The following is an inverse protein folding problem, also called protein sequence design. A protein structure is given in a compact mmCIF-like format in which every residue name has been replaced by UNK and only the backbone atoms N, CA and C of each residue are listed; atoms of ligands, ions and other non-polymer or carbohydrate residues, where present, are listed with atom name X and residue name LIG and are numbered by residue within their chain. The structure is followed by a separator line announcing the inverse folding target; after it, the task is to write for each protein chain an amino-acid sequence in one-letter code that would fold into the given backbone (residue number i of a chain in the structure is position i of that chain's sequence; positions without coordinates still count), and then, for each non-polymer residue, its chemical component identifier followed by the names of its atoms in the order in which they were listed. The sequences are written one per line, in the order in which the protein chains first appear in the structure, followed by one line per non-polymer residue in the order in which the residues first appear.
data_IF_942567592159
#
_entry.id   IF_942567592159
#
_cell.length_a   1.000
_cell.length_b   1.000
_cell.length_c   1.000
_cell.angle_alpha   90.00
_cell.angle_beta   90.00
_cell.angle_gamma   90.00
#
_symmetry.space_group_name_H-M   'P 1'
#
loop_
_entity.id
_entity.type
_entity.pdbx_description
1 polymer ?
#
# COMPACT_ATOMS: atom_id res chain seq x y z
N UNK A 1 -28.06 11.47 -12.05
CA UNK A 1 -27.36 10.99 -10.77
C UNK A 1 -26.32 11.57 -10.19
N UNK A 2 -25.90 11.60 -8.87
CA UNK A 2 -24.78 12.26 -8.31
C UNK A 2 -23.40 11.82 -8.71
N UNK A 3 -22.49 12.60 -9.26
CA UNK A 3 -21.11 12.11 -9.71
C UNK A 3 -20.12 12.74 -8.37
N UNK A 4 -19.37 11.68 -8.40
CA UNK A 4 -17.96 12.10 -7.52
C UNK A 4 -16.53 12.40 -8.36
N UNK A 5 -16.27 13.67 -7.86
CA UNK A 5 -14.85 14.15 -8.59
C UNK A 5 -13.66 13.89 -7.18
N UNK A 6 -13.28 11.97 -6.90
CA UNK A 6 -12.13 12.25 -6.53
C UNK A 6 -10.68 12.64 -7.32
N UNK A 7 -10.14 13.19 -6.14
CA UNK A 7 -8.64 13.73 -6.65
C UNK A 7 -7.84 12.79 -5.67
N UNK A 8 -6.81 11.89 -7.03
CA UNK A 8 -6.25 10.98 -6.92
C UNK A 8 -4.92 11.15 -6.48
N UNK A 9 -3.76 11.49 -6.04
CA UNK A 9 -2.05 12.12 -5.72
C UNK A 9 -1.24 10.98 -4.94
N UNK A 10 0.06 10.71 -6.04
CA UNK A 10 0.91 9.71 -5.16
C UNK A 10 1.31 10.33 -4.17
N UNK A 11 1.37 9.05 -3.05
CA UNK A 11 1.64 9.30 -1.85
C UNK A 11 3.58 9.94 -2.05
N UNK A 12 4.15 9.35 -2.90
CA UNK A 12 5.62 10.25 -3.19
C UNK A 12 5.76 11.30 -3.46
N UNK A 13 4.47 11.89 -4.49
CA UNK A 13 4.73 12.85 -5.10
C UNK A 13 3.34 13.50 -5.28
N UNK A 14 3.42 14.58 -4.38
CA UNK A 14 2.51 15.75 -4.54
C UNK A 14 1.87 16.14 -5.86
N UNK A 15 2.90 16.75 -6.76
CA UNK A 15 2.71 17.27 -7.86
C UNK A 15 2.29 16.18 -9.25
N UNK A 16 2.04 15.08 -8.85
CA UNK A 16 1.48 14.65 -9.75
C UNK A 16 -0.05 13.58 -9.30
N UNK A 17 -1.12 14.54 -9.57
CA UNK A 17 -2.64 14.26 -9.41
C UNK A 17 -3.54 13.90 -11.13
N UNK A 18 -4.23 13.42 -10.54
CA UNK A 18 -5.40 12.85 -11.86
C UNK A 18 -6.74 13.72 -11.07
N UNK A 19 -7.80 14.06 -11.31
CA UNK A 19 -9.30 14.39 -10.83
C UNK A 19 -9.89 13.59 -11.61
N UNK A 20 -10.84 12.45 -11.02
CA UNK A 20 -11.55 11.49 -12.07
C UNK A 20 -13.15 11.59 -11.75
N UNK A 21 -14.02 12.00 -12.16
CA UNK A 21 -15.46 12.01 -12.26
C UNK A 21 -15.98 10.64 -12.12
N UNK A 22 -16.77 9.69 -11.39
CA UNK A 22 -17.40 8.32 -11.39
C UNK A 22 -18.61 8.62 -11.00
N UNK A 23 -19.47 8.01 -10.71
CA UNK A 23 -21.04 7.91 -10.76
C UNK A 23 -21.23 7.66 -9.25
N UNK A 24 -22.34 7.79 -8.30
CA UNK A 24 -22.26 7.73 -7.31
C UNK A 24 -22.60 5.81 -6.72
N UNK A 25 -23.25 5.42 -8.30
CA UNK A 25 -23.73 4.13 -8.24
C UNK A 25 -22.62 3.02 -8.68
N UNK A 26 -21.67 3.63 -9.19
CA UNK A 26 -20.15 2.42 -9.62
C UNK A 26 -19.58 2.30 -8.66
N UNK A 27 -18.50 1.05 -8.85
CA UNK A 27 -18.12 0.25 -7.42
C UNK A 27 -16.52 0.98 -7.78
N UNK A 28 -15.97 0.40 -6.16
CA UNK A 28 -14.56 0.88 -6.52
C UNK A 28 -13.34 -0.05 -7.70
N UNK A 29 -13.86 -0.82 -7.93
CA UNK A 29 -13.28 -1.52 -9.17
C UNK A 29 -13.69 -0.35 -10.63
N UNK A 30 -14.73 -0.24 -10.51
CA UNK A 30 -14.70 0.92 -11.85
C UNK A 30 -13.80 2.32 -11.36
N UNK A 31 -13.66 2.53 -10.17
CA UNK A 31 -12.73 3.78 -10.09
C UNK A 31 -11.19 3.38 -9.95
N UNK A 32 -10.81 1.90 -9.73
CA UNK A 32 -9.61 1.13 -9.93
C UNK A 32 -9.58 1.02 -11.31
N UNK A 33 -10.44 0.78 -12.42
CA UNK A 33 -9.90 1.05 -13.21
C UNK A 33 -9.58 2.25 -14.44
N UNK A 34 -10.28 3.32 -13.97
CA UNK A 34 -9.89 4.76 -14.05
C UNK A 34 -8.73 5.30 -13.56
N UNK A 35 -8.57 4.84 -12.61
CA UNK A 35 -6.89 5.04 -11.78
C UNK A 35 -6.09 4.74 -12.59
N UNK A 36 -5.96 3.49 -13.09
CA UNK A 36 -5.12 2.61 -13.80
C UNK A 36 -4.85 3.16 -15.26
N UNK A 37 -6.33 3.37 -16.35
CA UNK A 37 -5.87 4.07 -16.91
C UNK A 37 -5.50 5.13 -16.85
N UNK A 38 -5.84 6.24 -16.56
CA UNK A 38 -5.30 7.41 -15.59
C UNK A 38 -3.78 7.74 -16.12
N UNK A 39 -3.13 6.83 -15.19
CA UNK A 39 -1.61 7.03 -15.28
C UNK A 39 -1.12 5.80 -16.26
N UNK A 40 -1.68 5.04 -16.86
CA UNK A 40 -1.26 4.31 -17.85
C UNK A 40 -0.36 2.85 -17.71
N UNK A 41 -0.96 2.37 -15.64
CA UNK A 41 -0.69 0.94 -15.76
C UNK A 41 -1.87 0.23 -15.81
N UNK A 42 -1.01 -1.29 -15.58
CA UNK A 42 -1.51 -2.32 -15.65
C UNK A 42 -2.72 -2.74 -14.88
N UNK A 43 -4.41 -2.71 -15.06
CA UNK A 43 -5.21 -2.72 -13.47
C UNK A 43 -5.14 -4.17 -13.06
N UNK A 44 -4.49 -5.08 -14.21
CA UNK A 44 -4.32 -6.51 -13.41
C UNK A 44 -4.22 -7.19 -12.26
N UNK A 45 -3.18 -6.22 -11.38
CA UNK A 45 -2.33 -6.43 -10.19
C UNK A 45 -3.55 -6.36 -9.11
N UNK A 46 -3.19 -7.22 -8.29
CA UNK A 46 -3.91 -7.42 -6.65
C UNK A 46 -3.63 -5.41 -6.27
N UNK A 47 -5.03 -5.13 -6.28
CA UNK A 47 -4.78 -3.72 -4.92
C UNK A 47 -5.75 -3.48 -4.10
N UNK A 48 -5.84 -2.77 -2.98
CA UNK A 48 -6.86 -2.48 -2.25
C UNK A 48 -7.07 -1.15 -1.64
N UNK A 49 -8.05 -0.68 -2.10
CA UNK A 49 -8.30 0.79 -1.23
C UNK A 49 -8.81 0.48 0.53
N UNK A 50 -8.14 1.59 1.32
CA UNK A 50 -8.65 0.94 2.62
C UNK A 50 -9.19 2.81 2.84
N UNK A 51 -10.68 2.84 3.70
CA UNK A 51 -11.14 3.71 4.56
C UNK A 51 -10.60 4.25 5.25
N UNK A 52 -10.36 5.73 4.82
CA UNK A 52 -8.92 6.46 5.39
C UNK A 52 -9.69 7.77 6.74
N UNK A 53 -9.28 8.19 7.46
CA UNK A 53 -9.32 9.64 7.93
C UNK A 53 -8.36 10.34 7.40
N UNK A 54 -8.26 11.81 8.29
CA UNK A 54 -7.43 12.86 7.58
C UNK A 54 -6.09 12.88 7.96
N UNK A 55 -5.63 11.72 8.59
CA UNK A 55 -4.17 11.28 9.28
C UNK A 55 -3.89 10.28 8.05
N UNK A 56 -4.75 9.75 6.98
CA UNK A 56 -3.87 9.15 5.73
C UNK A 56 -4.02 7.23 6.78
N UNK A 57 -4.69 6.98 7.69
CA UNK A 57 -4.86 6.05 8.11
C UNK A 57 -5.39 4.95 7.75
N UNK A 58 -4.74 3.42 7.35
CA UNK A 58 -5.28 2.97 6.67
C UNK A 58 -6.51 1.84 7.65
N UNK A 59 -7.87 2.16 7.23
CA UNK A 59 -8.98 1.47 8.39
C UNK A 59 -9.31 0.44 7.52
N UNK A 60 -10.51 0.28 7.00
CA UNK A 60 -11.72 -1.15 6.51
C UNK A 60 -11.08 -1.06 5.22
N UNK A 61 -10.82 -2.56 5.04
CA UNK A 61 -10.03 -2.86 3.62
C UNK A 61 -11.36 -3.32 2.56
N UNK A 62 -10.76 -2.62 1.23
CA UNK A 62 -11.88 -3.20 -0.06
C UNK A 62 -10.92 -3.52 -1.36
N UNK A 63 -10.78 -4.90 -1.34
CA UNK A 63 -9.70 -5.65 -2.35
C UNK A 63 -9.87 -6.17 -3.22
N UNK A 64 -9.03 -5.58 -3.98
CA UNK A 64 -9.33 -6.73 -5.75
C UNK A 64 -8.49 -7.36 -6.00
N UNK A 65 -8.48 -8.95 -6.18
CA UNK A 65 -8.42 -10.15 -6.68
C UNK A 65 -7.43 -10.48 -5.31
N UNK A 66 -7.97 -10.39 -4.38
CA UNK A 66 -7.42 -10.80 -2.25
C UNK A 66 -7.07 -12.45 -2.74
N UNK A 67 -6.19 -12.01 -2.01
CA UNK A 67 -5.71 -13.64 -1.48
C UNK A 67 -6.96 -14.51 -0.73
N UNK A 68 -6.51 -15.73 -0.78
CA UNK A 68 -7.42 -16.84 -0.62
C UNK A 68 -7.81 -16.66 1.34
N UNK A 69 -6.89 -16.26 2.28
CA UNK A 69 -6.69 -15.58 3.44
C UNK A 69 -7.69 -14.04 3.71
N UNK A 70 -7.59 -13.36 2.60
CA UNK A 70 -8.16 -12.29 2.77
C UNK A 70 -9.99 -12.64 2.46
N UNK A 71 -10.07 -13.34 1.59
CA UNK A 71 -11.68 -13.83 1.50
C UNK A 71 -11.87 -14.60 2.76
N UNK A 72 -11.16 -15.56 3.27
CA UNK A 72 -11.80 -16.22 4.59
C UNK A 72 -11.67 -15.35 5.94
N UNK A 73 -11.44 -14.22 5.81
CA UNK A 73 -11.75 -13.19 6.59
C UNK A 73 -12.70 -12.45 6.71
N UNK A 74 -12.88 -12.23 5.34
CA UNK A 74 -14.23 -11.62 5.03
C UNK A 74 -14.38 -9.98 4.53
N UNK A 75 -12.93 -9.79 3.88
CA UNK A 75 -12.77 -9.02 3.50
C UNK A 75 -13.88 -8.10 1.92
N UNK A 76 -13.88 -6.86 2.37
CA UNK A 76 -15.06 -6.72 0.65
C UNK A 76 -14.12 -6.33 -0.08
N UNK A 77 -14.98 -7.29 -1.32
CA UNK A 77 -14.89 -6.96 -2.75
C UNK A 77 -15.09 -5.67 -3.18
N UNK A 78 -14.03 -5.20 -4.51
CA UNK A 78 -13.97 -3.55 -5.09
C UNK A 78 -15.14 -3.97 -6.41
N UNK A 79 -15.71 -5.58 -6.74
CA UNK A 79 -16.78 -5.55 -7.92
C UNK A 79 -17.97 -5.79 -7.06
N UNK A 80 -17.97 -5.30 -5.77
CA UNK A 80 -19.21 -5.56 -4.82
C UNK A 80 -19.70 -4.26 -4.52
N UNK A 81 -18.24 -3.86 -3.87
CA UNK A 81 -18.56 -2.45 -3.23
C UNK A 81 -19.09 -0.89 -3.63
N UNK A 82 -20.28 -0.15 -3.94
CA UNK A 82 -20.53 0.51 -4.83
C UNK A 82 -19.85 1.77 -3.88
N UNK A 83 -19.53 2.90 -4.35
CA UNK A 83 -18.66 4.29 -3.95
C UNK A 83 -19.72 4.64 -2.70
N UNK A 84 -21.12 4.94 -2.87
CA UNK A 84 -22.19 5.34 -2.50
C UNK A 84 -22.64 4.55 -0.74
N UNK A 85 -21.73 3.59 -0.66
CA UNK A 85 -21.86 2.98 0.56
C UNK A 85 -20.94 2.82 1.60
N UNK A 86 -19.57 3.78 1.27
CA UNK A 86 -18.21 3.83 1.77
C UNK A 86 -18.13 5.62 2.19
N UNK A 87 -19.03 6.47 1.57
CA UNK A 87 -18.79 7.94 1.66
C UNK A 87 -19.83 8.34 2.59
N UNK A 88 -19.26 8.58 3.76
CA UNK A 88 -20.11 8.97 5.35
C UNK A 88 -20.19 10.94 5.19
N UNK A 89 -18.91 10.87 4.80
CA UNK A 89 -18.32 12.69 4.48
C UNK A 89 -18.08 13.31 3.09
N UNK A 90 -18.39 14.89 3.39
CA UNK A 90 -18.18 15.30 2.35
C UNK A 90 -17.05 15.32 1.38
N UNK A 91 -15.60 14.92 2.74
CA UNK A 91 -14.42 15.44 2.22
C UNK A 91 -13.84 13.61 2.56
N UNK A 92 -14.53 12.29 2.30
CA UNK A 92 -14.25 11.62 2.28
C UNK A 92 -13.07 11.13 2.07
N UNK A 93 -11.63 10.05 2.84
CA UNK A 93 -10.77 10.16 1.97
C UNK A 93 -10.79 8.48 1.70
N UNK A 94 -9.80 8.11 0.83
CA UNK A 94 -9.02 6.88 0.80
C UNK A 94 -7.59 6.67 0.63
N UNK A 95 -7.48 5.76 1.34
CA UNK A 95 -5.81 5.31 1.02
C UNK A 95 -5.64 4.28 0.02
N UNK A 96 -4.94 4.20 -1.13
CA UNK A 96 -5.10 3.44 -2.05
C UNK A 96 -3.97 2.44 -2.13
N UNK A 97 -3.49 1.00 -2.01
CA UNK A 97 -2.17 0.37 -2.39
C UNK A 97 -2.45 -0.09 -3.53
N UNK A 98 -1.90 0.29 -4.94
CA UNK A 98 -1.77 -1.10 -6.07
C UNK A 98 -0.32 -1.43 -6.74
N UNK A 99 -0.76 -2.87 -6.66
CA UNK A 99 0.05 -4.00 -7.16
C UNK A 99 0.59 -4.09 -6.07
N UNK A 100 0.33 -5.30 -4.73
CA UNK A 100 1.73 -5.57 -3.75
C UNK A 100 2.87 -6.01 -3.92
N UNK A 101 2.96 -6.60 -5.27
CA UNK A 101 4.77 -6.76 -5.11
C UNK A 101 5.11 -5.75 -5.17
N UNK A 102 4.89 -4.68 -6.21
CA UNK A 102 5.50 -3.11 -6.23
C UNK A 102 4.52 -2.44 -5.87
N UNK A 103 4.69 -1.92 -4.80
CA UNK A 103 3.71 -1.34 -4.32
C UNK A 103 3.66 0.59 -4.82
N UNK A 104 2.63 1.11 -5.19
CA UNK A 104 2.39 2.55 -5.31
C UNK A 104 1.55 2.78 -4.35
N UNK A 105 1.43 3.56 -3.56
CA UNK A 105 0.55 4.09 -2.86
C UNK A 105 0.06 5.84 -3.22
N UNK A 106 -1.63 5.72 -3.25
CA UNK A 106 -2.02 6.76 -3.84
C UNK A 106 -3.05 7.60 -2.41
N UNK A 107 -3.04 8.31 -2.42
CA UNK A 107 -4.36 9.72 -1.80
C UNK A 107 -5.21 9.72 -2.23
N UNK A 108 -6.58 8.98 -2.16
CA UNK A 108 -7.60 9.41 -3.00
C UNK A 108 -9.03 10.29 -2.21
N UNK A 109 -9.42 11.62 -2.48
CA UNK A 109 -10.04 12.52 -1.44
C UNK A 109 -10.99 12.54 -2.37
N UNK A 110 -12.11 12.75 -1.78
CA UNK A 110 -13.53 13.48 -2.42
C UNK A 110 -13.84 14.91 -2.55
N UNK A 111 -13.63 15.39 -3.38
CA UNK A 111 -13.28 16.77 -3.87
C UNK A 111 -14.52 17.79 -3.57
N UNK A 112 -15.61 16.60 -4.59
CA UNK A 112 -16.88 17.43 -5.10
C UNK A 112 -18.31 16.32 -5.36
N UNK A 113 -19.14 17.12 -5.03
CA UNK A 113 -20.19 16.09 -5.24
C UNK A 113 -21.07 16.94 -7.11
N UNK A 114 -21.19 16.53 -7.79
CA UNK A 114 -21.72 17.07 -9.02
C UNK A 114 -23.19 16.43 -9.12
N UNK A 115 -23.44 17.38 -10.63
CA UNK A 115 -24.23 16.59 -11.08
C UNK A 115 -24.21 15.91 -12.07
N UNK A 116 -24.80 14.69 -12.91
CA UNK A 116 -24.35 14.17 -13.78
C UNK A 116 -24.79 15.19 -15.02
N UNK A 117 -23.93 15.32 -16.31
CA UNK A 117 -23.77 15.89 -17.65
C UNK A 117 -24.08 14.87 -18.39
N UNK A 118 -25.24 15.56 -19.41
CA UNK A 118 -25.41 14.69 -20.18
C UNK A 118 -24.49 14.47 -21.32
N UNK A 119 -24.51 13.05 -21.91
CA UNK A 119 -23.47 13.25 -22.89
C UNK A 119 -22.03 12.45 -22.82
N UNK A 120 -22.02 12.67 -21.30
CA UNK A 120 -20.37 12.09 -21.36
C UNK A 120 -20.51 10.59 -20.21
N UNK A 121 -19.41 9.44 -20.34
CA UNK A 121 -19.62 8.55 -20.02
C UNK A 121 -18.64 8.19 -19.24
N UNK A 122 -18.72 7.76 -17.88
CA UNK A 122 -18.15 7.53 -17.03
C UNK A 122 -17.24 6.24 -16.41
N UNK A 123 -16.36 6.34 -15.26
CA UNK A 123 -15.59 6.86 -15.33
C UNK A 123 -15.11 8.02 -16.26
N UNK A 124 -14.92 9.32 -15.80
CA UNK A 124 -14.06 10.37 -16.75
C UNK A 124 -12.93 11.09 -16.40
N UNK A 125 -11.38 10.72 -16.67
CA UNK A 125 -10.19 11.78 -16.02
C UNK A 125 -10.38 13.62 -16.64
N UNK A 126 -11.11 14.18 -15.55
CA UNK A 126 -11.15 15.38 -15.95
C UNK A 126 -10.27 16.38 -15.71
N UNK A 127 -8.94 16.46 -15.06
CA UNK A 127 -7.62 17.01 -14.83
C UNK A 127 -6.52 15.51 -14.84
N UNK A 128 -5.72 15.75 -15.31
CA UNK A 128 -4.49 15.28 -15.17
C UNK A 128 -3.54 16.42 -14.91
N UNK A 129 -2.00 16.53 -13.84
CA UNK A 129 -1.25 17.10 -13.67
C UNK A 129 0.21 16.43 -13.08
N UNK A 130 1.25 16.52 -13.63
CA UNK A 130 2.33 15.77 -13.87
C UNK A 130 2.07 14.28 -14.61
N UNK A 131 3.66 13.68 -14.77
CA UNK A 131 3.99 12.55 -15.19
C UNK A 131 3.70 11.77 -14.61
N UNK A 132 3.04 10.60 -14.70
CA UNK A 132 3.26 9.64 -13.48
C UNK A 132 4.74 8.97 -13.40
N UNK A 133 5.37 8.29 -12.66
CA UNK A 133 6.17 7.38 -12.49
C UNK A 133 6.33 6.48 -13.30
N UNK A 134 7.25 5.53 -13.64
CA UNK A 134 7.29 4.28 -14.71
C UNK A 134 6.94 3.17 -13.49
N UNK A 135 6.22 2.49 -13.86
CA UNK A 135 5.78 1.13 -12.90
C UNK A 135 6.66 -0.09 -12.77
N UNK A 136 7.70 0.04 -14.07
CA UNK A 136 8.47 -1.08 -13.81
C UNK A 136 9.84 0.19 -13.87
N UNK A 137 10.70 0.48 -13.23
CA UNK A 137 12.00 0.98 -13.52
C UNK A 137 12.71 0.71 -14.87
N UNK A 138 13.08 1.40 -15.80
CA UNK A 138 13.81 0.78 -17.24
C UNK A 138 14.30 -0.16 -16.58
N UNK A 139 13.57 -2.05 -17.67
CA UNK A 139 14.54 -3.30 -17.04
C UNK A 139 15.25 -2.28 -18.90
N UNK A 140 16.73 -2.03 -18.32
CA UNK A 140 17.11 -2.46 -19.50
C UNK A 140 17.41 -3.48 -20.32
N UNK A 141 16.54 -3.63 -21.48
CA UNK A 141 16.61 -4.74 -22.40
C UNK A 141 17.67 -3.85 -23.18
N UNK A 142 18.84 -4.74 -23.44
CA UNK A 142 19.79 -4.13 -23.65
C UNK A 142 18.99 -4.27 -25.46
N UNK A 143 19.05 -3.11 -25.80
CA UNK A 143 18.50 -3.50 -27.02
C UNK A 143 19.85 -4.24 -27.74
N UNK A 144 19.08 -5.49 -28.52
CA UNK A 144 19.46 -6.26 -29.18
C UNK A 144 20.42 -6.10 -30.10
N UNK A 145 21.44 -6.05 -30.05
CA UNK A 145 22.36 -5.24 -30.80
C UNK A 145 22.11 -5.28 -32.56
N UNK A 146 22.02 -4.25 -33.05
CA UNK A 146 22.43 -4.54 -34.49
C UNK A 146 23.64 -4.44 -34.69
N UNK A 147 24.09 -5.28 -34.44
CA UNK A 147 25.88 -5.35 -34.71
C UNK A 147 26.34 -5.01 -35.76
N UNK A 148 26.50 -3.52 -35.69
CA UNK A 148 27.49 -2.76 -36.64
C UNK A 148 28.66 -2.83 -35.90
N UNK A 149 29.70 -3.93 -36.24
CA UNK A 149 30.76 -4.08 -35.14
C UNK A 149 31.53 -2.65 -35.18
N UNK A 150 31.77 -2.28 -34.18
CA UNK A 150 33.00 -1.00 -33.78
C UNK A 150 34.00 -2.02 -33.37
N UNK A 151 35.23 -2.16 -34.07
CA UNK A 151 36.03 -3.36 -33.76
C UNK A 151 37.12 -2.32 -32.59
N UNK A 152 36.53 -2.00 -31.29
CA UNK A 152 37.26 -1.12 -30.58
C UNK A 152 37.11 -1.55 -28.90
N UNK A 153 36.30 -2.88 -28.85
CA UNK A 153 36.35 -3.21 -26.87
C UNK A 153 36.88 -4.43 -27.36
N UNK A 154 38.04 -4.80 -27.62
CA UNK A 154 39.02 -6.20 -27.27
C UNK A 154 39.65 -5.76 -26.08
N UNK A 155 39.50 -5.40 -24.84
CA UNK A 155 40.16 -5.27 -23.54
C UNK A 155 39.79 -6.51 -22.59
N UNK A 156 38.63 -7.18 -22.63
CA UNK A 156 38.55 -8.36 -22.33
C UNK A 156 39.20 -9.91 -22.19
N UNK A 157 39.81 -10.08 -23.95
CA UNK A 157 40.05 -11.24 -24.39
C UNK A 157 41.39 -11.29 -23.95
N UNK A 158 42.48 -10.19 -23.19
CA UNK A 158 43.36 -10.13 -22.77
C UNK A 158 43.78 -10.63 -21.66
N UNK A 159 42.95 -11.17 -20.92
CA UNK A 159 43.06 -12.28 -19.63
C UNK A 159 42.99 -13.55 -20.03
N UNK A 160 43.94 -13.82 -21.11
CA UNK A 160 44.14 -15.15 -21.75
C UNK A 160 44.43 -16.24 -20.22
N UNK A 161 43.73 -16.69 -19.48
CA UNK A 161 43.76 -17.76 -17.76
C UNK A 161 44.97 -19.02 -18.16
N UNK A 162 46.01 -18.43 -17.89
CA UNK A 162 47.32 -19.27 -17.95
C UNK A 162 47.02 -20.23 -16.79
N UNK A 163 47.18 -21.56 -17.24
CA UNK A 163 46.87 -22.55 -16.49
C UNK A 163 47.79 -23.17 -15.42
N UNK A 164 49.00 -22.35 -15.57
CA UNK A 164 49.95 -22.31 -15.15
C UNK A 164 50.29 -22.11 -13.44
N UNK A 165 49.56 -20.96 -13.49
CA UNK A 165 49.49 -19.79 -12.41
C UNK A 165 48.49 -20.66 -11.14
N UNK A 166 48.15 -21.69 -11.35
CA UNK A 166 47.19 -22.78 -10.42
C UNK A 166 48.07 -23.41 -9.32
N UNK A 167 49.34 -23.30 -9.25
CA UNK A 167 50.16 -24.57 -8.33
C UNK A 167 50.96 -23.53 -7.26
N UNK A 168 50.28 -22.55 -7.33
CA UNK A 168 50.97 -21.78 -6.27
C UNK A 168 49.74 -21.31 -4.73
N UNK A 169 49.17 -22.26 -5.21
CA UNK A 169 47.97 -21.82 -4.04
C UNK A 169 48.08 -23.61 -3.07
N UNK A 170 49.05 -22.81 -1.99
CA UNK A 170 49.10 -23.38 -1.01
C UNK A 170 48.15 -23.65 -0.20
N UNK A 171 47.87 -24.94 -0.16
CA UNK A 171 46.17 -25.34 0.80
C UNK A 171 47.01 -25.23 2.57
N UNK A 172 46.08 -24.65 2.97
CA UNK A 172 46.04 -23.69 4.34
C UNK A 172 45.86 -24.83 4.84
N UNK A 173 46.60 -25.54 5.94
CA UNK A 173 46.48 -26.68 6.12
C UNK A 173 46.26 -26.11 8.02
N UNK A 174 45.12 -26.54 8.51
CA UNK A 174 44.42 -26.64 9.75
C UNK A 174 45.28 -27.04 10.66
N UNK A 175 45.90 -25.97 11.54
CA UNK A 175 45.95 -25.95 13.06
C UNK A 175 46.18 -24.45 14.02
N UNK A 176 45.67 -24.37 14.89
CA UNK A 176 45.31 -23.41 15.69
C UNK A 176 44.69 -23.38 16.38
N UNK A 177 43.87 -24.16 16.83
CA UNK A 177 43.68 -24.95 18.77
C UNK A 177 44.07 -23.79 19.69
N UNK A 178 43.64 -22.96 20.16
CA UNK A 178 43.99 -22.07 21.40
C UNK A 178 42.85 -21.74 22.27
N UNK A 179 42.57 -22.71 23.15
CA UNK A 179 41.27 -22.81 24.28
C UNK A 179 41.67 -21.42 25.00
N UNK A 180 40.61 -21.00 25.02
CA UNK A 180 40.20 -20.08 26.21
C UNK A 180 38.58 -19.94 26.82
N UNK A 181 38.83 -21.06 27.89
CA UNK A 181 37.61 -21.63 28.49
C UNK A 181 37.01 -20.42 29.50
N UNK A 182 36.15 -19.75 29.94
CA UNK A 182 35.54 -19.01 30.67
C UNK A 182 34.09 -19.84 30.83
N UNK A 183 33.99 -20.78 31.81
CA UNK A 183 33.03 -21.10 32.50
C UNK A 183 31.88 -20.85 32.58
N UNK A 184 30.93 -22.12 32.26
CA UNK A 184 29.24 -21.62 32.23
C UNK A 184 29.31 -22.65 33.88
N UNK A 185 28.19 -22.23 35.09
CA UNK A 185 27.81 -23.13 35.63
C UNK A 185 26.39 -21.77 36.12
N UNK A 186 25.30 -22.55 35.64
CA UNK A 186 23.94 -23.21 36.61
C UNK A 186 23.36 -21.85 37.22
N UNK A 187 22.13 -21.64 36.91
CA UNK A 187 21.49 -20.46 37.73
C UNK A 187 19.61 -20.49 37.28
N UNK A 188 18.45 -21.62 36.91
CA UNK A 188 17.05 -21.30 36.80
C UNK A 188 16.49 -20.46 36.08
N UNK A 189 15.29 -20.85 35.73
CA UNK A 189 14.57 -19.94 34.95
C UNK A 189 13.43 -19.22 36.32
N UNK A 190 12.84 -18.06 35.91
CA UNK A 190 12.08 -17.64 36.46
C UNK A 190 11.26 -16.29 35.04
N UNK A 191 10.31 -16.45 34.59
CA UNK A 191 9.43 -15.89 33.88
C UNK A 191 9.09 -14.35 34.62
N UNK A 192 9.62 -13.76 34.44
CA UNK A 192 9.14 -12.05 34.93
C UNK A 192 8.43 -10.99 33.56
N UNK A 193 7.37 -11.60 33.46
CA UNK A 193 6.14 -10.56 32.88
C UNK A 193 5.44 -10.73 33.99
N UNK A 194 5.49 -10.01 34.60
CA UNK A 194 4.85 -9.31 35.81
C UNK A 194 4.06 -8.01 36.35
N UNK A 195 2.97 -7.79 36.16
CA UNK A 195 1.80 -6.71 36.72
C UNK A 195 2.67 -5.57 37.13
N UNK A 196 2.35 -4.35 36.01
CA UNK A 196 2.05 -2.99 36.54
C UNK A 196 0.60 -2.20 35.65
N UNK A 197 -0.61 -2.88 36.38
CA UNK A 197 -1.33 -2.18 36.35
C UNK A 197 -2.72 -2.68 36.80
N UNK A 198 -1.81 -2.44 38.38
CA UNK A 198 -2.80 -2.28 39.62
C UNK A 198 -3.48 -1.06 40.21
N UNK A 199 -4.35 -0.40 39.55
CA UNK A 199 -4.77 0.65 40.78
C UNK A 199 -6.31 0.83 40.65
N UNK A 200 -6.94 0.27 41.82
CA UNK A 200 -8.03 -0.16 41.88
C UNK A 200 -9.06 1.41 42.53
N UNK A 201 -9.96 1.76 40.98
CA UNK A 201 -10.87 2.78 41.85
C UNK A 201 -12.31 2.22 41.75
N UNK A 202 -12.95 1.62 42.70
CA UNK A 202 -14.01 1.11 42.36
C UNK A 202 -14.74 2.07 43.92
N UNK A 203 -15.77 2.51 43.34
CA UNK A 203 -16.85 2.68 44.28
C UNK A 203 -17.36 4.58 43.78
N UNK A 204 -18.75 4.20 43.25
CA UNK A 204 -20.30 3.34 44.14
C UNK A 204 -21.18 3.42 42.96
N UNK A 205 -21.87 2.75 42.68
CA UNK A 205 -23.13 2.40 42.49
C UNK A 205 -24.12 2.98 42.91
N UNK A 206 -25.18 4.00 42.39
CA UNK A 206 -26.03 4.19 43.11
C UNK A 206 -27.51 4.12 42.65
N UNK A 207 -28.31 3.83 43.04
CA UNK A 207 -29.57 2.95 42.19
C UNK A 207 -30.89 4.31 41.80
N UNK A 208 -31.19 3.36 40.21
CA UNK A 208 -32.63 3.75 40.06
C UNK A 208 -33.16 4.99 40.58
N UNK A 209 -33.81 5.45 38.96
CA UNK A 209 -35.68 5.73 38.76
C UNK A 209 -36.06 6.82 38.78
N UNK A 210 -37.11 6.73 37.90
CA UNK A 210 -38.12 8.02 38.07
C UNK A 210 -38.05 9.33 36.67
N UNK A 211 -38.61 9.04 35.69
CA UNK A 211 -39.27 9.77 34.95
C UNK A 211 -40.10 10.59 35.39
N UNK A 212 -40.64 11.47 35.57
CA UNK A 212 -42.38 12.36 35.71
C UNK A 212 -42.13 13.86 36.24
N UNK A 213 -42.57 14.56 35.84
CA UNK A 213 -42.99 15.53 35.84
C UNK A 213 -42.70 17.05 36.60
N UNK A 214 -43.18 18.00 35.32
CA UNK A 214 -43.99 19.10 35.89
C UNK A 214 -43.20 20.18 36.75
N UNK A 215 -43.88 21.29 36.11
CA UNK A 215 -43.87 23.05 37.01
C UNK A 215 -42.55 23.99 36.90
N UNK A 216 -42.57 24.93 36.18
CA UNK A 216 -43.38 26.10 36.10
C UNK A 216 -43.08 26.98 37.16
N UNK A 217 -42.79 28.27 36.62
CA UNK A 217 -43.14 29.60 37.28
C UNK A 217 -41.22 30.40 38.71
N UNK A 218 -40.83 31.27 37.95
CA UNK A 218 -40.30 32.53 38.67
C UNK A 218 -39.03 32.73 38.32
#
# INVERSE_FOLDING_TARGET
MALYRFRVTFEDYDDISREIDIKSTQTFADLHHAIHQAIGYNPDYSSSFYISNDQWTKGEEIAFKPSDRKVDRGIALMEKSKLSSFIDDPHQKFYYTSNFERPFDFHVELVKILDETAGTSYPAVVKSTGEAPKQFGNVYTPAAATAEANEDFDFLNELEYNPEDTEDFEEVNESGSSTKESDDEGGEEEDEFGNEFSDSDSFEEDERGGSRGRNDDY
#
